data_IF_832309567168
#
_entry.id   IF_832309567168
#
_cell.length_a   1.000
_cell.length_b   1.000
_cell.length_c   1.000
_cell.angle_alpha   90.00
_cell.angle_beta   90.00
_cell.angle_gamma   90.00
#
_symmetry.space_group_name_H-M   'P 1'
#
loop_
_entity.id
_entity.type
_entity.pdbx_description
1 polymer ?
#
# COMPACT_ATOMS: atom_id res chain seq x y z
N UNK A 1 -14.21 10.23 -7.80
CA UNK A 1 -14.63 9.48 -7.06
C UNK A 1 -13.90 8.77 -6.49
N UNK A 2 -13.87 7.77 -5.63
CA UNK A 2 -13.02 7.21 -4.42
C UNK A 2 -12.96 5.34 -4.87
N UNK A 3 -12.15 4.88 -5.24
CA UNK A 3 -11.54 3.65 -5.50
C UNK A 3 -11.06 2.66 -4.27
N UNK A 4 -11.44 1.96 -3.75
CA UNK A 4 -10.79 0.95 -2.53
C UNK A 4 -10.20 -0.50 -3.71
N UNK A 5 -9.05 -0.64 -2.89
CA UNK A 5 -7.89 -1.49 -3.81
C UNK A 5 -7.80 -2.40 -2.22
N UNK A 6 -8.10 -3.75 -2.43
CA UNK A 6 -7.81 -4.23 -1.33
C UNK A 6 -7.50 -6.39 -1.46
N UNK A 7 -7.32 -7.15 -0.82
CA UNK A 7 -7.13 -8.09 -1.13
C UNK A 7 -7.88 -8.77 -0.48
N UNK A 8 -9.28 -8.67 -0.11
CA UNK A 8 -10.40 -8.69 0.31
C UNK A 8 -11.22 -8.87 -0.99
N UNK A 9 -11.92 -9.70 -1.39
CA UNK A 9 -13.36 -9.95 -2.19
C UNK A 9 -14.58 -10.02 -1.02
N UNK A 10 -14.97 -8.45 -2.12
CA UNK A 10 -16.29 -7.96 -1.61
C UNK A 10 -17.73 -8.82 -1.90
N UNK A 11 -16.99 -10.22 -2.21
CA UNK A 11 -18.54 -10.89 -1.76
C UNK A 11 -18.34 -11.32 -0.55
N UNK A 12 -17.40 -11.44 0.18
CA UNK A 12 -17.16 -12.26 1.75
C UNK A 12 -17.64 -11.35 2.67
N UNK A 13 -18.06 -10.02 2.28
CA UNK A 13 -18.45 -8.74 3.17
C UNK A 13 -20.22 -9.43 3.64
N UNK A 14 -20.16 -9.15 5.16
CA UNK A 14 -21.37 -9.25 5.38
C UNK A 14 -22.26 -7.91 5.17
N UNK A 15 -23.19 -7.53 5.62
CA UNK A 15 -24.24 -6.65 5.56
C UNK A 15 -23.56 -5.30 5.76
N UNK A 16 -22.71 -5.50 7.09
CA UNK A 16 -22.55 -4.10 7.79
C UNK A 16 -20.89 -3.93 6.89
N UNK A 17 -20.59 -4.10 6.23
CA UNK A 17 -18.98 -4.43 5.57
C UNK A 17 -17.88 -4.86 5.69
N UNK A 18 -17.79 -5.47 7.02
CA UNK A 18 -17.11 -6.47 7.82
C UNK A 18 -16.70 -7.16 6.76
N UNK A 19 -15.62 -7.81 6.38
CA UNK A 19 -15.05 -9.29 5.80
C UNK A 19 -14.99 -10.68 7.13
N UNK A 20 -16.03 -11.52 6.33
CA UNK A 20 -16.17 -12.37 7.00
C UNK A 20 -15.39 -13.76 7.23
N UNK A 21 -14.92 -13.67 6.23
CA UNK A 21 -13.34 -14.28 6.38
C UNK A 21 -12.30 -14.41 6.94
N UNK A 22 -11.57 -15.36 7.85
CA UNK A 22 -10.52 -15.43 8.97
C UNK A 22 -9.46 -15.29 7.99
N UNK A 23 -8.67 -14.20 8.12
CA UNK A 23 -7.24 -13.62 7.09
C UNK A 23 -6.77 -12.62 8.05
N UNK A 24 -5.50 -12.56 7.77
CA UNK A 24 -4.27 -11.84 8.50
C UNK A 24 -4.58 -10.51 7.98
N UNK A 25 -4.55 -9.46 9.14
CA UNK A 25 -5.06 -7.96 8.79
C UNK A 25 -3.81 -6.99 9.06
N UNK A 26 -2.44 -7.95 9.57
CA UNK A 26 -1.19 -7.15 9.82
C UNK A 26 -0.01 -7.81 9.82
N UNK A 27 1.37 -6.87 8.98
CA UNK A 27 2.21 -7.66 8.79
C UNK A 27 3.12 -8.13 10.18
N UNK A 28 2.68 -8.11 11.43
CA UNK A 28 3.25 -8.32 12.60
C UNK A 28 2.66 -10.05 13.05
N UNK A 29 1.70 -9.97 11.85
CA UNK A 29 0.56 -11.77 12.04
C UNK A 29 1.62 -12.84 11.37
N UNK A 30 2.46 -12.35 10.91
CA UNK A 30 4.03 -13.30 10.03
C UNK A 30 4.20 -14.24 10.98
N UNK A 31 4.00 -15.93 10.99
CA UNK A 31 3.55 -17.33 11.59
C UNK A 31 2.63 -17.39 12.54
N UNK A 32 1.56 -17.03 12.38
CA UNK A 32 0.47 -17.35 12.76
C UNK A 32 -0.28 -17.67 11.87
N UNK A 33 -1.98 -18.68 12.31
CA UNK A 33 -2.56 -18.99 11.44
C UNK A 33 -3.76 -18.85 10.71
N UNK A 34 -4.22 -18.70 10.26
CA UNK A 34 -5.48 -18.22 9.46
C UNK A 34 -6.14 -19.51 8.65
N UNK A 35 -7.54 -19.42 8.99
CA UNK A 35 -8.04 -20.89 8.10
C UNK A 35 -7.14 -22.23 7.58
N UNK A 36 -6.38 -22.51 8.82
CA UNK A 36 -5.36 -23.07 8.41
C UNK A 36 -4.58 -23.82 7.93
N UNK A 37 -4.09 -22.22 7.51
CA UNK A 37 -2.76 -22.23 6.48
C UNK A 37 -2.05 -21.13 7.29
N UNK A 38 -0.41 -20.99 7.64
CA UNK A 38 0.14 -20.24 8.35
C UNK A 38 0.85 -19.29 7.37
N UNK A 39 0.29 -18.00 7.51
CA UNK A 39 1.26 -17.10 7.16
C UNK A 39 2.61 -16.74 7.15
N UNK A 40 3.17 -17.21 5.71
CA UNK A 40 4.64 -17.06 5.85
C UNK A 40 5.28 -15.55 4.95
N UNK A 41 6.36 -15.56 5.48
CA UNK A 41 6.75 -14.56 4.41
C UNK A 41 6.53 -13.99 3.56
N UNK A 42 7.11 -15.33 3.02
CA UNK A 42 6.78 -15.17 1.43
C UNK A 42 5.21 -14.80 0.74
N UNK A 43 4.29 -15.49 0.87
CA UNK A 43 2.95 -15.57 1.39
C UNK A 43 2.62 -13.57 1.07
N UNK A 44 3.44 -13.19 2.40
CA UNK A 44 2.96 -11.80 2.99
C UNK A 44 3.95 -10.66 1.66
N UNK A 45 5.09 -10.90 1.24
CA UNK A 45 5.77 -10.25 0.52
C UNK A 45 5.24 -10.50 -1.11
N UNK A 46 4.46 -11.44 -1.62
CA UNK A 46 4.04 -11.43 -2.42
C UNK A 46 2.23 -10.99 -2.53
N UNK A 47 1.76 -10.25 -1.21
CA UNK A 47 0.61 -9.24 -1.14
C UNK A 47 1.36 -7.93 -1.00
N UNK A 48 2.44 -7.67 -0.53
CA UNK A 48 2.97 -6.40 -0.51
C UNK A 48 3.25 -6.16 -1.90
N UNK A 49 4.04 -6.43 -2.61
CA UNK A 49 4.25 -6.56 -3.67
C UNK A 49 2.83 -6.00 -5.11
N UNK A 50 1.73 -7.41 -4.82
CA UNK A 50 0.38 -6.59 -5.37
C UNK A 50 0.30 -4.82 -5.18
N UNK A 51 0.32 -4.78 -4.21
CA UNK A 51 0.02 -3.28 -3.61
C UNK A 51 1.00 -2.21 -3.98
N UNK A 52 2.53 -2.54 -4.17
CA UNK A 52 3.18 -2.18 -4.72
C UNK A 52 2.96 -1.68 -6.30
N UNK A 53 2.88 -2.70 -7.02
CA UNK A 53 2.61 -3.43 -8.61
C UNK A 53 1.29 -2.40 -8.77
N UNK A 54 0.44 -2.30 -7.63
CA UNK A 54 -1.04 -1.62 -8.26
C UNK A 54 -0.81 -0.12 -8.04
N UNK A 55 0.35 0.58 -6.92
CA UNK A 55 0.45 1.95 -7.10
C UNK A 55 1.24 2.45 -8.51
N UNK A 56 2.28 1.35 -8.80
CA UNK A 56 2.91 1.67 -10.74
C UNK A 56 0.99 1.88 -11.05
N UNK A 57 0.57 1.15 -11.38
CA UNK A 57 -0.30 1.02 -12.68
C UNK A 57 -1.05 2.64 -12.23
N UNK A 58 -1.70 3.04 -11.18
CA UNK A 58 -1.85 4.57 -10.80
C UNK A 58 -1.14 5.39 -11.38
N UNK A 59 0.13 5.50 -11.55
CA UNK A 59 0.82 6.47 -11.71
C UNK A 59 1.25 6.08 -13.21
N UNK A 60 0.69 4.95 -13.75
CA UNK A 60 0.60 4.94 -15.38
C UNK A 60 -0.38 5.38 -15.95
N UNK A 61 -1.60 5.29 -15.10
CA UNK A 61 -2.92 5.85 -15.61
C UNK A 61 -3.01 7.14 -15.60
N UNK A 62 -2.01 8.14 -14.69
CA UNK A 62 -2.56 9.36 -14.93
C UNK A 62 -0.66 9.69 -16.04
N UNK A 63 -0.24 9.30 -16.43
CA UNK A 63 0.76 9.64 -16.49
C UNK A 63 1.86 10.19 -15.62
N UNK A 64 1.76 10.07 -14.60
CA UNK A 64 2.75 10.82 -13.16
C UNK A 64 3.76 10.05 -12.78
N UNK A 65 4.70 11.18 -12.78
CA UNK A 65 6.27 10.71 -12.63
C UNK A 65 6.41 10.91 -11.04
N UNK A 66 5.73 11.65 -10.01
CA UNK A 66 6.01 12.32 -9.23
C UNK A 66 4.71 12.22 -7.94
N UNK A 67 4.55 12.37 -6.48
CA UNK A 67 4.20 12.35 -6.15
C UNK A 67 4.39 13.31 -4.85
N UNK A 68 3.79 14.40 -4.11
CA UNK A 68 3.96 14.73 -2.58
C UNK A 68 3.35 13.84 -1.94
N UNK A 69 4.73 14.09 -1.01
CA UNK A 69 4.13 13.23 0.89
C UNK A 69 3.14 13.83 1.74
N UNK A 70 2.68 13.18 2.18
CA UNK A 70 1.16 14.19 3.07
C UNK A 70 1.26 13.41 4.47
N UNK A 71 0.55 14.58 5.44
CA UNK A 71 0.34 13.56 6.73
C UNK A 71 1.79 12.47 6.95
N UNK A 72 2.94 12.71 7.10
CA UNK A 72 3.82 11.98 7.16
C UNK A 72 3.71 11.78 8.51
N UNK A 73 3.53 10.12 9.84
CA UNK A 73 4.09 9.90 10.35
C UNK A 73 5.45 9.15 10.71
N UNK A 74 5.87 8.68 11.38
CA UNK A 74 6.87 7.81 11.84
C UNK A 74 6.93 7.93 13.11
N UNK A 75 6.86 6.09 13.01
CA UNK A 75 6.30 5.32 14.66
C UNK A 75 7.96 4.93 14.87
N UNK A 76 8.79 4.74 14.21
CA UNK A 76 10.30 4.41 14.95
C UNK A 76 11.17 4.78 14.19
N UNK A 77 12.67 5.17 14.68
CA UNK A 77 13.62 4.97 13.86
C UNK A 77 14.05 4.60 12.97
N UNK A 78 15.02 4.42 12.17
CA UNK A 78 15.60 3.50 11.34
C UNK A 78 16.70 3.00 11.57
N UNK A 79 16.94 3.08 13.16
CA UNK A 79 17.57 1.82 13.68
C UNK A 79 16.83 0.67 14.26
N UNK A 80 15.51 1.23 14.86
CA UNK A 80 14.74 0.54 15.02
C UNK A 80 13.47 -0.66 13.44
N UNK A 81 13.30 0.33 12.81
CA UNK A 81 13.09 -0.21 11.63
C UNK A 81 13.82 -1.06 10.40
N UNK A 82 15.57 -1.47 10.83
CA UNK A 82 16.13 -2.68 10.46
C UNK A 82 16.17 -3.55 11.32
N UNK A 83 15.83 -3.23 12.59
CA UNK A 83 15.91 -4.65 13.80
C UNK A 83 14.06 -5.33 13.32
N UNK A 84 12.71 -4.57 12.84
CA UNK A 84 11.64 -4.92 12.48
C UNK A 84 11.41 -5.07 11.18
N UNK A 85 12.00 -5.29 10.23
CA UNK A 85 11.81 -5.07 8.91
C UNK A 85 12.97 -6.38 7.95
N UNK A 86 12.28 -7.04 7.45
CA UNK A 86 13.47 -7.83 6.24
C UNK A 86 13.37 -7.94 4.87
N UNK A 87 14.41 -8.08 3.91
CA UNK A 87 14.58 -8.09 2.49
C UNK A 87 14.04 -7.08 1.61
N UNK A 88 14.95 -5.90 2.42
CA UNK A 88 14.71 -4.72 2.27
C UNK A 88 16.11 -3.96 1.55
N UNK A 89 16.36 -3.05 0.77
CA UNK A 89 17.51 -2.53 0.18
C UNK A 89 17.85 -1.57 1.03
N UNK A 90 18.17 -1.39 2.51
CA UNK A 90 19.01 -0.59 3.61
C UNK A 90 19.44 0.67 2.96
N UNK A 91 20.20 0.73 2.26
CA UNK A 91 21.25 1.86 2.11
C UNK A 91 19.91 3.00 1.79
N UNK A 92 19.15 2.28 0.22
CA UNK A 92 18.36 3.41 -0.21
C UNK A 92 17.24 3.61 0.13
N UNK A 93 16.69 2.40 1.31
CA UNK A 93 15.73 3.11 2.09
C UNK A 93 16.15 4.15 3.05
N UNK A 94 17.00 3.85 3.77
CA UNK A 94 17.45 4.99 5.20
C UNK A 94 17.77 6.46 4.71
N UNK A 95 18.21 6.79 3.21
CA UNK A 95 18.42 7.95 2.40
C UNK A 95 16.66 8.08 2.70
N UNK A 96 15.75 7.70 1.86
CA UNK A 96 14.84 8.08 1.79
C UNK A 96 13.66 8.00 2.81
N UNK A 97 13.83 7.07 3.75
CA UNK A 97 13.33 7.22 5.03
C UNK A 97 14.22 8.64 6.13
N UNK A 98 15.60 9.26 5.80
CA UNK A 98 15.68 10.32 6.95
C UNK A 98 14.99 11.17 6.23
N UNK A 99 15.08 11.87 4.38
CA UNK A 99 14.30 12.83 3.63
C UNK A 99 13.30 12.83 3.79
N UNK A 100 12.47 11.64 4.03
CA UNK A 100 10.83 11.93 3.80
C UNK A 100 10.18 12.72 5.08
N UNK A 101 9.62 14.12 4.45
CA UNK A 101 8.47 14.68 5.71
C UNK A 101 7.59 15.02 4.45
N UNK A 102 6.49 15.45 5.39
CA UNK A 102 5.83 16.63 4.87
C UNK A 102 6.24 17.32 3.25
N UNK A 103 5.07 17.47 2.20
CA UNK A 103 5.80 18.66 1.04
C UNK A 103 6.91 17.87 0.41
N UNK A 104 7.34 17.09 0.65
CA UNK A 104 8.73 15.86 -0.16
C UNK A 104 7.95 15.23 -1.42
N UNK A 105 8.76 16.21 -2.48
CA UNK A 105 8.57 15.39 -3.42
C UNK A 105 9.21 13.81 -3.98
N UNK A 106 8.79 13.30 -4.09
CA UNK A 106 9.36 11.83 -4.52
C UNK A 106 8.82 11.72 -6.40
N UNK A 107 9.92 10.54 -6.59
CA UNK A 107 9.30 9.79 -8.03
C UNK A 107 8.54 8.74 -7.41
N UNK A 108 8.43 7.85 -8.43
CA UNK A 108 7.86 6.34 -8.49
C UNK A 108 8.68 5.72 -7.56
N UNK A 109 10.06 5.27 -7.94
CA UNK A 109 11.07 4.76 -7.12
C UNK A 109 10.81 4.65 -5.53
N UNK A 110 10.75 6.12 -5.27
CA UNK A 110 10.96 6.33 -4.17
C UNK A 110 9.68 6.37 -3.29
N UNK A 111 8.86 6.15 -4.04
CA UNK A 111 7.14 6.10 -3.57
C UNK A 111 6.83 4.90 -3.06
N UNK A 112 7.46 4.17 -3.56
CA UNK A 112 7.69 2.36 -3.73
C UNK A 112 8.11 1.97 -2.25
N UNK A 113 9.08 2.47 -2.31
CA UNK A 113 10.10 2.43 -1.06
C UNK A 113 8.90 2.76 0.05
N UNK A 114 8.45 4.13 0.20
CA UNK A 114 7.88 4.40 1.22
C UNK A 114 6.75 3.59 1.30
N UNK A 115 5.93 3.89 0.66
CA UNK A 115 4.86 2.41 0.32
C UNK A 115 5.00 1.19 1.13
N UNK A 116 6.32 0.66 0.96
CA UNK A 116 6.61 -0.52 1.30
C UNK A 116 7.09 -0.46 3.03
N UNK A 117 7.22 0.83 3.53
CA UNK A 117 7.73 1.32 4.70
C UNK A 117 6.11 0.94 5.49
N UNK A 118 4.72 1.97 4.65
CA UNK A 118 3.73 1.88 5.28
C UNK A 118 2.89 0.57 5.58
N UNK A 119 3.40 -0.31 4.14
CA UNK A 119 2.49 -1.53 4.07
C UNK A 119 3.19 -2.79 5.39
N UNK A 120 4.39 -2.30 6.20
CA UNK A 120 5.06 -2.67 7.07
C UNK A 120 4.40 -2.11 8.58
N UNK A 121 3.48 -1.47 8.81
CA UNK A 121 3.27 -0.63 9.89
C UNK A 121 4.30 -0.32 10.83
N UNK A 122 5.34 0.26 9.51
CA UNK A 122 6.64 1.42 10.30
C UNK A 122 6.47 2.50 10.52
N UNK A 123 5.80 3.15 9.11
CA UNK A 123 5.09 4.50 9.05
C UNK A 123 3.91 4.69 8.55
N UNK A 124 3.07 5.79 8.69
CA UNK A 124 2.06 6.21 7.80
C UNK A 124 2.34 7.26 6.75
N UNK A 125 1.69 7.71 5.73
CA UNK A 125 1.72 8.83 5.10
C UNK A 125 0.59 8.83 3.98
N UNK A 126 0.16 10.01 3.22
CA UNK A 126 -0.93 9.85 1.97
C UNK A 126 0.15 10.52 1.20
N UNK A 127 0.21 9.81 -0.40
CA UNK A 127 0.59 10.66 -1.33
C UNK A 127 -0.06 11.33 -2.22
N UNK A 128 0.10 12.16 -2.73
CA UNK A 128 -0.95 13.51 -3.63
C UNK A 128 -0.36 13.09 -4.70
N UNK A 129 -0.81 13.46 -6.15
CA UNK A 129 -0.26 13.29 -7.41
C UNK A 129 0.43 15.08 -7.09
N UNK A 130 1.56 15.05 -7.90
CA UNK A 130 2.02 16.66 -7.76
C UNK A 130 1.09 17.75 -8.46
N UNK A 131 0.09 17.10 -9.26
CA UNK A 131 -0.95 17.92 -10.30
C UNK A 131 -2.21 17.22 -9.92
N UNK A 132 -2.45 17.45 -8.27
CA UNK A 132 -3.65 16.60 -7.70
C UNK A 132 -4.40 15.33 -8.70
N UNK A 133 -3.53 14.99 -9.37
CA UNK A 133 -4.84 14.08 -10.29
C UNK A 133 -5.62 12.81 -9.50
N UNK A 134 -4.55 12.58 -8.47
CA UNK A 134 -5.10 11.29 -7.81
C UNK A 134 -4.11 11.86 -6.12
N UNK A 135 -5.07 10.67 -5.20
CA UNK A 135 -4.65 10.54 -3.80
C UNK A 135 -4.56 9.28 -4.10
N UNK A 136 -3.29 8.88 -2.67
CA UNK A 136 -3.52 7.36 -2.60
C UNK A 136 -3.43 7.65 -0.98
N UNK A 137 -4.30 6.57 -0.25
CA UNK A 137 -4.34 6.74 1.60
C UNK A 137 -4.38 5.20 1.84
N UNK A 138 -3.71 5.11 2.95
CA UNK A 138 -3.48 3.73 3.33
C UNK A 138 -4.16 3.61 4.29
N UNK A 139 -5.72 3.12 4.45
CA UNK A 139 -6.24 2.40 5.65
C UNK A 139 -5.86 1.34 6.24
N UNK A 140 -6.23 0.96 7.25
CA UNK A 140 -6.00 -0.16 8.64
C UNK A 140 -6.15 -1.42 7.51
N UNK A 141 -5.73 -2.43 8.09
CA UNK A 141 -5.99 -4.01 7.55
C UNK A 141 -5.93 -4.08 5.75
N UNK A 142 -4.96 -3.34 5.30
CA UNK A 142 -4.64 -4.07 4.00
C UNK A 142 -6.01 -3.37 3.05
N UNK A 143 -6.81 -1.98 3.39
CA UNK A 143 -7.30 -0.88 2.79
C UNK A 143 -6.54 -0.41 2.14
N UNK A 144 -6.23 0.17 0.94
CA UNK A 144 -5.98 1.12 0.24
C UNK A 144 -6.73 2.01 -0.67
N UNK A 145 -6.72 3.36 -0.99
CA UNK A 145 -7.91 4.15 -1.39
C UNK A 145 -7.46 5.17 -2.25
N UNK A 146 -7.80 4.84 -3.82
CA UNK A 146 -7.31 5.84 -5.12
C UNK A 146 -8.42 6.88 -4.92
N UNK A 147 -8.12 8.39 -4.68
CA UNK A 147 -8.66 9.33 -4.64
C UNK A 147 -8.42 10.23 -6.05
N UNK A 148 -9.50 10.06 -7.09
CA UNK A 148 -9.56 10.60 -8.67
C UNK A 148 -10.70 10.64 -9.16
N UNK A 149 -10.64 11.52 -10.45
CA UNK A 149 -11.77 11.88 -11.22
C UNK A 149 -11.98 10.61 -11.80
N UNK A 150 -11.06 9.58 -12.52
CA UNK A 150 -11.64 8.45 -12.52
C UNK A 150 -10.37 7.73 -13.50
N UNK A 151 -10.38 6.58 -12.42
CA UNK A 151 -9.34 5.50 -12.64
C UNK A 151 -9.76 3.71 -14.20
N UNK A 152 -9.38 4.14 -15.11
CA UNK A 152 -9.79 3.69 -16.25
C UNK A 152 -10.05 2.47 -15.99
N UNK A 153 -10.88 1.96 -16.84
CA UNK A 153 -11.39 0.39 -16.89
C UNK A 153 -9.90 -0.85 -16.61
N UNK A 154 -8.92 -0.18 -18.06
CA UNK A 154 -7.88 -0.81 -17.85
C UNK A 154 -6.74 -1.20 -16.91
N UNK A 155 -6.26 -0.03 -16.02
CA UNK A 155 -5.95 -0.10 -15.17
C UNK A 155 -6.71 -0.60 -14.00
N UNK A 156 -7.58 -0.82 -13.87
CA UNK A 156 -8.97 -1.66 -13.22
C UNK A 156 -8.41 -3.02 -13.20
N UNK A 157 -8.63 -3.38 -14.51
CA UNK A 157 -8.44 -4.73 -14.95
C UNK A 157 -7.40 -5.18 -14.32
N UNK A 158 -5.86 -4.06 -14.70
CA UNK A 158 -4.66 -4.86 -14.45
C UNK A 158 -4.26 -4.99 -12.81
N UNK A 159 -5.13 -3.99 -12.40
CA UNK A 159 -5.05 -4.52 -10.57
C UNK A 159 -5.86 -5.97 -10.26
N UNK A 160 -6.66 -5.86 -10.90
CA UNK A 160 -7.61 -7.03 -10.70
C UNK A 160 -6.98 -8.37 -10.62
N UNK A 161 -5.76 -8.22 -12.16
CA UNK A 161 -5.59 -9.24 -12.70
C UNK A 161 -3.86 -9.37 -11.75
N UNK A 162 -3.47 -8.69 -10.46
CA UNK A 162 -2.51 -8.97 -9.77
C UNK A 162 -3.16 -9.71 -8.55
N UNK A 163 -4.68 -9.99 -8.17
CA UNK A 163 -5.23 -10.33 -7.84
C UNK A 163 -5.62 -9.56 -6.47
N UNK A 164 -5.59 -8.18 -6.44
CA UNK A 164 -6.37 -7.37 -5.70
C UNK A 164 -8.04 -7.24 -6.36
N UNK A 165 -8.94 -6.74 -5.48
CA UNK A 165 -10.14 -6.25 -5.74
C UNK A 165 -10.22 -5.00 -5.59
N UNK A 166 -11.42 -4.39 -6.79
CA UNK A 166 -11.31 -2.42 -6.63
C UNK A 166 -12.40 -2.72 -6.60
N UNK A 167 -13.43 -1.56 -5.42
CA UNK A 167 -14.32 -1.84 -5.20
C UNK A 167 -14.47 0.06 -5.16
N UNK A 168 -15.94 0.66 -5.92
CA UNK A 168 -16.14 2.40 -6.08
C UNK A 168 -17.04 2.57 -4.80
N UNK A 169 -16.76 3.66 -3.95
CA UNK A 169 -16.81 3.78 -2.46
C UNK A 169 -17.69 5.12 -3.40
#
# INVERSE_FOLDING_TARGET
>A
MKYRITKYNSQYRVENGAYSVDDWTSVGEIGKEFNGTKLSLEMYLRVEKKYLDSISIIFKNFNSKNIIVKKMEKYFSFEEIKKKTFDMPYSKTEKIFKKAKNEMILDLDEALILATLVLRELIWCEFTDINNKFKIQFGYDYYMYCVCDNLKKNSIKKIEELGLFVDIM
#
